data_IF_071262891704
#
_entry.id   IF_071262891704
#
_cell.length_a   1.000
_cell.length_b   1.000
_cell.length_c   1.000
_cell.angle_alpha   90.00
_cell.angle_beta   90.00
_cell.angle_gamma   90.00
#
_symmetry.space_group_name_H-M   'P 1'
#
loop_
_entity.id
_entity.type
_entity.pdbx_description
1 polymer ?
#
# COMPACT_ATOMS: atom_id res chain seq x y z
N UNK A 1 6.20 10.40 10.67
CA UNK A 1 5.54 9.07 11.54
C UNK A 1 4.91 10.08 12.07
N UNK A 2 3.47 9.57 12.52
CA UNK A 2 2.54 10.38 13.86
C UNK A 2 2.38 9.72 15.02
N UNK A 3 1.86 9.90 15.74
CA UNK A 3 1.77 9.67 16.88
C UNK A 3 0.84 8.38 16.83
N UNK A 4 1.13 7.73 17.74
CA UNK A 4 -0.12 6.49 17.47
C UNK A 4 0.55 5.00 16.39
N UNK A 5 1.25 5.68 15.20
CA UNK A 5 1.44 4.85 14.57
C UNK A 5 2.38 3.83 14.74
N UNK A 6 2.28 3.05 14.41
CA UNK A 6 2.88 1.42 14.82
C UNK A 6 3.94 0.90 13.38
N UNK A 7 5.00 1.50 14.11
CA UNK A 7 6.13 0.73 13.17
C UNK A 7 6.90 -0.40 13.58
N UNK A 8 6.82 -1.97 13.11
CA UNK A 8 7.67 -3.03 13.67
C UNK A 8 8.53 -4.00 12.66
N UNK A 9 9.90 -4.53 13.24
CA UNK A 9 10.80 -5.06 12.30
C UNK A 9 11.45 -3.91 11.71
N UNK A 10 12.26 -4.71 10.66
CA UNK A 10 13.25 -3.73 9.55
C UNK A 10 11.94 -2.81 9.00
N UNK A 11 11.76 -2.03 8.76
CA UNK A 11 11.03 -0.82 7.65
C UNK A 11 12.48 0.27 7.62
N UNK A 12 12.56 0.36 6.43
CA UNK A 12 13.18 1.76 5.91
C UNK A 12 12.36 2.58 5.40
N UNK A 13 12.57 3.78 6.00
CA UNK A 13 10.93 4.78 5.24
C UNK A 13 12.49 5.97 4.96
N UNK A 14 11.98 6.42 3.76
CA UNK A 14 11.84 7.75 2.38
C UNK A 14 11.88 8.62 3.23
N UNK A 15 12.48 9.83 2.36
CA UNK A 15 12.75 11.16 2.83
C UNK A 15 11.12 11.57 2.31
N UNK A 16 10.51 12.34 3.25
CA UNK A 16 8.82 12.86 3.24
C UNK A 16 7.73 11.99 3.46
N UNK A 17 8.49 10.93 3.25
CA UNK A 17 7.28 9.95 3.58
C UNK A 17 6.53 9.28 5.04
N UNK A 18 5.42 9.13 4.85
CA UNK A 18 4.85 9.74 6.30
C UNK A 18 3.04 8.37 6.66
N UNK A 19 3.74 7.98 7.75
CA UNK A 19 2.94 7.13 8.51
C UNK A 19 2.16 7.81 9.25
N UNK A 20 0.54 7.36 9.09
CA UNK A 20 -0.58 8.60 9.53
C UNK A 20 -0.80 7.97 11.02
N UNK A 21 -1.50 8.69 12.32
CA UNK A 21 -2.55 7.90 13.26
C UNK A 21 -2.92 6.74 13.34
N UNK A 22 -2.32 6.03 13.55
CA UNK A 22 -2.85 4.47 13.91
C UNK A 22 -2.83 3.57 12.13
N UNK A 23 -1.85 4.10 11.59
CA UNK A 23 -1.05 3.43 10.51
C UNK A 23 -0.55 2.41 10.96
N UNK A 24 0.06 1.36 10.51
CA UNK A 24 0.51 0.30 11.23
C UNK A 24 1.54 -0.21 10.04
N UNK A 25 3.53 -0.76 10.03
CA UNK A 25 3.63 -0.99 8.88
C UNK A 25 4.83 -1.96 9.97
N UNK A 26 4.27 -3.24 9.28
CA UNK A 26 5.26 -4.26 9.92
C UNK A 26 6.50 -5.00 8.78
N UNK A 27 7.33 -4.91 8.81
CA UNK A 27 8.59 -5.38 8.43
C UNK A 27 9.19 -7.02 7.79
N UNK A 28 9.47 -7.47 7.18
CA UNK A 28 10.12 -5.81 6.19
C UNK A 28 9.45 -5.33 5.28
N UNK A 29 9.85 -4.02 5.22
CA UNK A 29 8.37 -3.23 4.21
C UNK A 29 9.85 -2.17 3.91
N UNK A 30 9.79 -1.63 2.82
CA UNK A 30 9.71 -0.47 2.47
C UNK A 30 9.08 0.78 2.18
N UNK A 31 9.09 1.87 2.84
CA UNK A 31 8.37 3.01 2.18
C UNK A 31 9.34 3.97 1.40
N UNK A 32 9.19 4.20 0.27
CA UNK A 32 9.87 4.67 -1.02
C UNK A 32 9.45 6.77 -0.52
N UNK A 33 10.42 7.11 -1.08
CA UNK A 33 10.19 9.03 -0.97
C UNK A 33 8.74 9.21 -1.30
N UNK A 34 8.12 9.98 -0.03
CA UNK A 34 7.06 10.77 -0.13
C UNK A 34 5.64 9.51 -0.65
N UNK A 35 5.75 8.42 -0.37
CA UNK A 35 5.34 6.97 -0.04
C UNK A 35 4.06 7.64 1.25
N UNK A 36 3.05 7.40 1.46
CA UNK A 36 2.13 7.76 2.84
C UNK A 36 1.08 6.30 3.13
N UNK A 37 1.03 5.92 4.16
CA UNK A 37 0.33 5.25 4.59
C UNK A 37 -0.53 5.87 5.78
N UNK A 38 -1.83 5.99 5.15
CA UNK A 38 -2.78 6.64 6.39
C UNK A 38 -3.65 6.07 7.60
N UNK A 39 -4.31 6.74 7.91
CA UNK A 39 -4.49 6.41 9.51
C UNK A 39 -5.83 4.94 9.33
N UNK A 40 -4.87 3.76 10.08
CA UNK A 40 -6.07 2.70 9.99
C UNK A 40 -5.62 1.84 8.80
N UNK A 41 -4.30 2.04 8.25
CA UNK A 41 -4.00 1.18 6.79
C UNK A 41 -3.03 0.50 7.35
N UNK A 42 -2.51 -0.50 6.82
CA UNK A 42 -1.71 -1.68 7.10
C UNK A 42 -1.15 -2.28 6.11
N UNK A 43 0.50 -2.35 6.25
CA UNK A 43 1.47 -2.58 5.44
C UNK A 43 2.09 -3.62 6.52
N UNK A 44 2.23 -4.87 5.13
CA UNK A 44 3.35 -5.59 5.38
C UNK A 44 4.34 -6.29 4.93
N UNK A 45 5.66 -6.65 4.95
CA UNK A 45 6.23 -7.50 4.27
C UNK A 45 6.08 -6.85 2.91
N UNK A 46 6.08 -5.41 2.62
CA UNK A 46 5.71 -4.93 0.89
C UNK A 46 7.17 -3.56 0.98
N UNK A 47 6.89 -3.65 -0.51
CA UNK A 47 7.77 -2.45 -0.83
C UNK A 47 6.97 -1.51 -1.66
N UNK A 48 6.70 -0.38 -1.08
CA UNK A 48 5.91 0.63 -1.70
C UNK A 48 7.16 1.97 -2.45
N UNK A 49 6.64 2.07 -3.59
CA UNK A 49 7.99 2.90 -4.57
C UNK A 49 7.62 4.42 -4.29
N UNK A 50 8.28 4.84 -5.09
CA UNK A 50 8.42 7.07 -4.14
C UNK A 50 6.61 7.22 -4.55
N UNK A 51 5.95 7.64 -3.78
CA UNK A 51 4.76 8.81 -3.62
C UNK A 51 3.59 7.63 -3.80
N UNK A 52 3.77 6.11 -3.29
CA UNK A 52 2.83 5.36 -3.08
C UNK A 52 1.55 5.54 -2.02
N UNK A 53 0.18 5.43 -2.29
CA UNK A 53 -0.22 5.72 -1.19
C UNK A 53 -1.38 4.89 -0.70
N UNK A 54 -1.55 4.35 0.39
CA UNK A 54 -2.54 3.51 0.80
C UNK A 54 -3.50 4.39 1.66
N UNK A 55 -4.65 3.93 1.11
CA UNK A 55 -6.15 5.33 2.02
C UNK A 55 -6.13 4.36 3.09
N UNK A 56 -7.12 4.97 3.90
CA UNK A 56 -7.89 4.72 5.09
C UNK A 56 -8.52 3.31 5.23
N UNK A 57 -7.71 2.71 5.94
CA UNK A 57 -8.22 1.36 6.08
C UNK A 57 -8.01 0.11 4.92
N UNK A 58 -7.15 0.22 4.04
CA UNK A 58 -6.57 -0.24 3.01
C UNK A 58 -5.20 -0.96 3.72
N UNK A 59 -5.36 -2.22 3.37
CA UNK A 59 -4.11 -3.60 3.48
C UNK A 59 -3.42 -3.91 2.83
N UNK A 60 -2.08 -3.92 2.97
CA UNK A 60 -0.97 -4.31 1.61
C UNK A 60 -0.29 -5.44 2.27
N UNK A 61 -0.11 -6.38 2.00
CA UNK A 61 0.61 -7.52 2.49
C UNK A 61 1.52 -8.09 1.21
N UNK A 62 2.39 -8.56 1.58
CA UNK A 62 3.72 -9.40 0.89
C UNK A 62 3.75 -8.87 -0.70
N UNK A 63 3.42 -7.65 -1.38
CA UNK A 63 3.03 -6.80 -2.33
C UNK A 63 4.33 -6.11 -2.94
N UNK A 64 4.18 -5.64 -4.65
CA UNK A 64 5.16 -4.31 -4.50
C UNK A 64 4.56 -3.44 -5.10
N UNK A 65 4.08 -1.96 -4.70
CA UNK A 65 3.51 -1.34 -5.06
C UNK A 65 4.54 -0.34 -5.97
N UNK A 66 4.00 -0.06 -7.31
CA UNK A 66 5.43 0.87 -8.06
C UNK A 66 4.97 2.37 -7.43
N UNK A 67 5.52 2.84 -8.62
CA UNK A 67 5.79 4.55 -7.70
C UNK A 67 3.97 5.58 -8.26
N UNK A 68 3.44 5.94 -7.15
CA UNK A 68 2.25 6.34 -7.34
C UNK A 68 1.46 5.86 -7.74
N UNK A 69 1.14 4.45 -7.05
CA UNK A 69 0.12 3.60 -6.87
C UNK A 69 -0.79 3.82 -5.62
N UNK A 70 -1.78 4.00 -5.88
CA UNK A 70 -3.13 4.28 -5.21
C UNK A 70 -3.96 2.99 -4.84
N UNK A 71 -3.95 2.87 -3.51
CA UNK A 71 -4.69 1.79 -2.92
C UNK A 71 -5.64 2.26 -2.12
N UNK A 72 -7.26 2.33 -2.38
CA UNK A 72 -8.22 2.93 -2.01
C UNK A 72 -8.52 2.45 -0.86
N UNK A 73 -9.89 2.92 -0.14
CA UNK A 73 -10.04 2.73 1.42
C UNK A 73 -10.40 1.21 1.38
N UNK A 74 -10.19 0.42 2.54
CA UNK A 74 -10.99 -0.93 2.41
C UNK A 74 -10.22 -1.70 1.19
N UNK A 75 -9.54 -1.63 0.42
CA UNK A 75 -8.93 -2.17 -0.24
C UNK A 75 -8.01 -3.27 -0.30
N UNK A 76 -8.01 -4.61 -0.56
CA UNK A 76 -6.66 -5.58 0.14
C UNK A 76 -5.82 -5.87 -0.95
N UNK A 77 -4.82 -5.95 -1.01
CA UNK A 77 -3.76 -6.11 -2.02
C UNK A 77 -2.93 -7.61 -1.18
N UNK A 78 -2.77 -8.56 -1.69
CA UNK A 78 -2.19 -9.24 -1.09
C UNK A 78 -1.39 -10.76 -1.48
N UNK A 79 -0.33 -11.25 -0.89
CA UNK A 79 -0.36 -13.19 -1.70
C UNK A 79 0.53 -12.49 -2.90
N UNK A 80 1.77 -11.22 -2.77
CA UNK A 80 2.87 -11.43 -4.56
C UNK A 80 1.99 -10.49 -5.46
N UNK A 81 1.47 -9.46 -5.13
CA UNK A 81 0.31 -8.59 -5.93
C UNK A 81 1.46 -7.86 -6.12
N UNK A 82 1.63 -7.37 -7.78
CA UNK A 82 2.36 -6.45 -7.74
C UNK A 82 1.76 -5.11 -9.18
N UNK A 83 2.05 -3.74 -8.73
CA UNK A 83 0.88 -3.05 -9.01
C UNK A 83 2.14 -2.37 -9.60
N UNK A 84 1.54 -1.75 -10.97
CA UNK A 84 2.51 -0.71 -11.73
C UNK A 84 2.20 -0.15 -11.46
N UNK A 85 3.02 1.23 -11.99
CA UNK A 85 3.37 2.88 -11.34
C UNK A 85 1.88 3.12 -12.02
N UNK A 86 1.55 4.33 -11.43
CA UNK A 86 0.33 5.13 -11.42
C UNK A 86 -0.39 4.22 -11.10
N UNK A 87 -0.67 3.19 -11.10
CA UNK A 87 -2.44 2.61 -10.88
C UNK A 87 -2.73 2.75 -9.64
N UNK A 88 -4.23 2.61 -10.09
CA UNK A 88 -5.02 3.28 -8.99
C UNK A 88 -6.23 2.48 -8.63
N UNK A 89 -6.15 1.48 -7.67
CA UNK A 89 -7.34 0.48 -6.73
C UNK A 89 -7.89 0.68 -6.18
N UNK A 90 -9.18 1.49 -6.06
CA UNK A 90 -10.47 1.67 -5.51
C UNK A 90 -10.50 0.98 -4.31
N UNK A 91 -11.35 1.33 -3.79
CA UNK A 91 -12.16 0.48 -2.24
C UNK A 91 -12.69 -0.62 -2.97
N UNK A 92 -12.90 -1.78 -1.80
CA UNK A 92 -13.27 -2.80 -2.18
C UNK A 92 -12.93 -4.10 -2.76
N UNK A 93 -11.83 -3.48 -3.84
CA UNK A 93 -11.34 -4.48 -4.58
C UNK A 93 -10.49 -5.13 -3.67
N UNK A 94 -10.31 -6.79 -3.66
CA UNK A 94 -9.10 -7.58 -3.56
C UNK A 94 -8.56 -8.26 -4.26
N UNK A 95 -7.02 -7.88 -4.25
CA UNK A 95 -6.03 -8.48 -5.21
C UNK A 95 -5.21 -9.62 -4.63
N UNK A 96 -4.89 -10.27 -4.63
CA UNK A 96 -4.20 -11.77 -4.05
C UNK A 96 -3.30 -12.44 -5.45
N UNK A 97 -2.59 -13.68 -4.66
CA UNK A 97 -2.74 -14.81 -5.57
C UNK A 97 -1.86 -14.67 -6.46
N UNK A 98 -0.66 -13.56 -6.55
CA UNK A 98 0.16 -12.61 -7.80
C UNK A 98 -0.71 -12.05 -8.62
N UNK A 99 -1.35 -11.45 -8.43
CA UNK A 99 -2.09 -10.81 -9.71
C UNK A 99 -1.24 -9.47 -9.61
N UNK A 100 -0.94 -9.39 -11.23
CA UNK A 100 -0.45 -8.09 -11.78
C UNK A 100 -1.11 -7.34 -12.50
N UNK A 101 -1.01 -6.00 -12.22
CA UNK A 101 -1.89 -4.77 -12.30
C UNK A 101 -0.71 -3.90 -13.57
N UNK A 102 -1.20 -3.95 -14.45
CA UNK A 102 -0.13 -2.96 -15.52
C UNK A 102 -0.09 -1.15 -14.93
N UNK A 103 1.33 -0.68 -15.75
CA UNK A 103 0.70 0.83 -15.09
C UNK A 103 -0.37 1.52 -15.40
N UNK A 104 -0.95 2.17 -14.80
CA UNK A 104 -1.96 3.27 -15.61
C UNK A 104 -3.42 2.69 -15.20
N UNK A 105 -3.27 1.50 -14.72
CA UNK A 105 -4.63 0.62 -14.81
C UNK A 105 -5.24 1.41 -13.66
N UNK A 106 -6.37 1.95 -13.76
CA UNK A 106 -7.68 2.25 -12.69
C UNK A 106 -9.10 1.22 -12.54
N UNK A 107 -8.93 0.55 -11.16
CA UNK A 107 -9.69 -0.75 -10.94
C UNK A 107 -10.76 0.25 -10.27
N UNK A 108 -11.95 0.22 -10.76
CA UNK A 108 -13.09 0.94 -9.92
C UNK A 108 -13.55 0.32 -9.09
N UNK A 109 -14.33 0.40 -8.26
CA UNK A 109 -14.91 0.15 -6.64
C UNK A 109 -15.57 -1.08 -6.78
N UNK A 110 -14.81 -2.07 -6.13
CA UNK A 110 -15.25 -3.46 -6.38
C UNK A 110 -14.84 -4.28 -7.46
N UNK A 111 -14.15 -3.67 -8.16
CA UNK A 111 -13.86 -4.58 -9.80
C UNK A 111 -13.69 -6.08 -9.75
N UNK A 112 -12.29 -6.22 -8.85
CA UNK A 112 -12.24 -7.42 -8.45
C UNK A 112 -11.95 -8.02 -7.00
N UNK A 113 -12.64 -9.43 -6.94
CA UNK A 113 -13.07 -9.66 -5.65
C UNK A 113 -12.21 -11.24 -5.17
N UNK A 114 -11.26 -11.37 -5.06
CA UNK A 114 -10.44 -12.64 -5.45
C UNK A 114 -10.18 -13.13 -4.38
#
# INVERSE_FOLDING_TARGET
>A
IEDGAVLRGPVMIGSSARVEREGRVFGPSVLGPGAVVAGGARVERSVLLAGARIERGGKVSDSILGADVVVGSGAVVSDGAILGDGAIIEGGNVLAAGVRVAPGVHLPPGAIRV
#
